data_IF_448145829450
#
_entry.id   IF_448145829450
#
_cell.length_a   1.000
_cell.length_b   1.000
_cell.length_c   1.000
_cell.angle_alpha   90.00
_cell.angle_beta   90.00
_cell.angle_gamma   90.00
#
_symmetry.space_group_name_H-M   'P 1'
#
loop_
_entity.id
_entity.type
_entity.pdbx_description
1 polymer ?
#
# COMPACT_ATOMS: atom_id res chain seq x y z
N UNK A 1 -20.56 14.93 -6.89
CA UNK A 1 -20.78 13.49 -6.85
C UNK A 1 -19.88 12.88 -5.57
N UNK A 2 -20.89 11.73 -5.68
CA UNK A 2 -20.27 11.26 -3.81
C UNK A 2 -19.32 10.03 -4.33
N UNK A 3 -18.37 10.10 -3.27
CA UNK A 3 -17.01 8.98 -3.47
C UNK A 3 -17.56 7.50 -2.51
N UNK A 4 -17.68 6.52 -3.13
CA UNK A 4 -17.97 5.32 -2.11
C UNK A 4 -16.89 5.06 -1.74
N UNK A 5 -16.95 4.61 -0.23
CA UNK A 5 -15.64 3.89 0.40
C UNK A 5 -16.49 2.75 0.90
N UNK A 6 -15.92 1.23 0.74
CA UNK A 6 -16.28 -0.05 1.59
C UNK A 6 -14.95 -0.88 1.92
N UNK A 7 -15.01 -1.34 2.57
CA UNK A 7 -14.42 -2.94 3.08
C UNK A 7 -14.73 -3.93 1.73
N UNK A 8 -13.77 -4.63 1.42
CA UNK A 8 -13.56 -5.41 0.38
C UNK A 8 -12.32 -6.55 0.55
N UNK A 9 -12.17 -7.23 -0.54
CA UNK A 9 -11.10 -8.01 -0.28
C UNK A 9 -10.24 -7.52 -2.22
N UNK A 10 -8.63 -7.50 -2.00
CA UNK A 10 -8.14 -7.86 -2.37
C UNK A 10 -7.26 -9.43 -2.76
N UNK A 11 -7.29 -10.40 -3.49
CA UNK A 11 -6.62 -11.58 -3.44
C UNK A 11 -7.48 -12.08 -2.43
N UNK A 12 -6.53 -13.01 -1.69
CA UNK A 12 -7.01 -13.56 -0.57
C UNK A 12 -7.61 -12.61 0.84
N UNK A 13 -6.90 -11.46 0.88
CA UNK A 13 -6.40 -10.22 2.26
C UNK A 13 -7.86 -9.70 2.25
N UNK A 14 -8.31 -8.60 3.36
CA UNK A 14 -9.26 -7.60 3.44
C UNK A 14 -8.52 -6.69 2.47
N UNK A 15 -9.34 -5.60 2.02
CA UNK A 15 -9.23 -4.24 1.56
C UNK A 15 -9.99 -3.56 2.10
N UNK A 16 -9.63 -2.08 1.58
CA UNK A 16 -10.97 -1.29 1.12
C UNK A 16 -10.49 -0.26 -0.10
N UNK A 17 -12.26 -0.62 -0.86
CA UNK A 17 -12.37 -0.07 -2.16
C UNK A 17 -12.53 1.58 -2.01
N UNK A 18 -12.38 2.12 -2.71
CA UNK A 18 -13.02 4.14 -2.67
C UNK A 18 -13.18 4.05 -4.38
N UNK A 19 -14.48 4.12 -4.20
CA UNK A 19 -15.28 4.08 -5.96
C UNK A 19 -16.07 5.53 -6.21
N UNK A 20 -15.24 6.05 -7.59
CA UNK A 20 -15.96 7.48 -8.21
C UNK A 20 -17.11 7.05 -9.46
N UNK A 21 -17.33 8.12 -10.08
CA UNK A 21 -17.52 7.75 -11.61
C UNK A 21 -16.72 7.21 -12.54
N UNK A 22 -15.62 7.92 -12.11
CA UNK A 22 -14.46 8.06 -13.16
C UNK A 22 -13.22 6.50 -12.81
N UNK A 23 -13.11 6.42 -11.22
CA UNK A 23 -12.20 5.41 -10.68
C UNK A 23 -12.36 4.94 -9.78
N UNK A 24 -12.00 3.41 -9.82
CA UNK A 24 -12.04 2.16 -8.91
C UNK A 24 -10.78 2.13 -8.10
N UNK A 25 -10.33 2.54 -6.86
CA UNK A 25 -9.46 2.34 -5.99
C UNK A 25 -8.99 1.10 -4.83
N UNK A 26 -7.95 0.28 -5.01
CA UNK A 26 -8.04 -0.49 -4.01
C UNK A 26 -6.64 -0.38 -2.96
N UNK A 27 -7.08 0.11 -1.71
CA UNK A 27 -6.16 -0.29 -0.48
C UNK A 27 -5.81 -1.13 0.11
N UNK A 28 -5.16 -1.18 0.66
CA UNK A 28 -4.55 -2.45 1.63
C UNK A 28 -4.01 -1.73 3.27
N UNK A 29 -4.87 -1.50 4.03
CA UNK A 29 -4.36 -0.56 4.87
C UNK A 29 -3.31 -1.18 6.24
N UNK A 30 -3.69 -2.14 6.24
CA UNK A 30 -3.03 -3.33 6.49
C UNK A 30 -1.86 -4.15 6.17
N UNK A 31 -1.56 -3.86 5.20
CA UNK A 31 -0.07 -3.91 3.96
C UNK A 31 0.70 -2.92 3.63
N UNK A 32 1.15 -1.77 4.85
CA UNK A 32 1.97 -0.89 4.14
C UNK A 32 0.75 0.67 3.68
N UNK A 33 -0.27 0.20 3.98
CA UNK A 33 -1.39 1.45 3.27
C UNK A 33 -1.44 1.27 1.79
N UNK A 34 -0.53 -0.25 1.17
CA UNK A 34 -0.68 -0.25 -0.20
C UNK A 34 -1.60 0.19 -1.26
N UNK A 35 -1.54 0.84 -2.16
CA UNK A 35 -2.59 1.24 -3.32
C UNK A 35 -2.27 -0.23 -4.30
N UNK A 36 -3.37 -0.99 -4.02
CA UNK A 36 -2.86 -2.29 -4.77
C UNK A 36 -3.80 -2.43 -5.86
N UNK A 37 -4.59 -1.45 -6.39
CA UNK A 37 -5.10 -1.16 -8.17
C UNK A 37 -5.67 0.25 -7.95
N UNK A 38 -5.45 0.45 -8.96
CA UNK A 38 -6.19 1.76 -9.92
C UNK A 38 -6.62 1.74 -11.09
N UNK A 39 -7.80 1.73 -11.16
CA UNK A 39 -8.42 1.09 -12.37
C UNK A 39 -9.33 2.86 -13.03
N UNK A 40 -9.95 2.45 -14.34
CA UNK A 40 -10.48 3.65 -14.52
C UNK A 40 -11.90 3.07 -15.53
N UNK A 41 -12.55 3.34 -14.72
CA UNK A 41 -13.79 2.95 -14.55
C UNK A 41 -14.92 3.05 -16.12
N UNK A 42 -14.13 3.87 -17.18
CA UNK A 42 -14.95 4.09 -18.34
C UNK A 42 -14.31 3.03 -19.37
N UNK A 43 -12.79 2.80 -19.41
CA UNK A 43 -11.60 2.08 -20.12
C UNK A 43 -11.77 0.24 -19.87
N UNK A 44 -12.11 0.27 -18.32
CA UNK A 44 -11.44 -0.97 -17.26
C UNK A 44 -10.08 -0.91 -17.25
N UNK A 45 -9.23 -0.16 -17.64
CA UNK A 45 -8.15 -0.18 -17.81
C UNK A 45 -6.87 -0.21 -16.07
N UNK A 46 -6.46 -1.03 -16.04
CA UNK A 46 -5.76 -1.01 -14.49
C UNK A 46 -4.42 -0.14 -14.86
N UNK A 47 -4.22 0.80 -13.84
CA UNK A 47 -2.65 1.23 -14.18
C UNK A 47 -1.61 0.67 -13.43
N UNK A 48 -2.06 0.16 -12.59
CA UNK A 48 -0.66 -0.26 -11.29
C UNK A 48 -0.36 -1.92 -11.80
N UNK A 49 0.62 -1.91 -11.71
CA UNK A 49 1.42 -3.51 -12.20
C UNK A 49 0.57 -4.14 -11.69
N UNK A 50 0.58 -5.47 -11.88
CA UNK A 50 -0.11 -6.40 -11.30
C UNK A 50 0.20 -7.40 -11.27
N UNK A 51 0.40 -8.22 -9.64
CA UNK A 51 1.14 -10.22 -9.45
C UNK A 51 0.11 -10.91 -10.22
N UNK A 52 0.15 -11.33 -11.01
CA UNK A 52 -0.56 -12.34 -11.89
C UNK A 52 -1.48 -13.82 -10.62
N UNK A 53 -0.85 -13.80 -9.48
CA UNK A 53 -0.63 -14.76 -8.09
C UNK A 53 -2.33 -14.03 -7.39
N UNK A 54 -2.81 -15.81 -7.27
CA UNK A 54 -4.16 -15.29 -6.43
C UNK A 54 -4.26 -15.38 -4.81
N UNK A 55 -2.42 -15.45 -4.27
CA UNK A 55 -2.57 -15.25 -2.84
C UNK A 55 -1.09 -14.26 -2.91
N UNK A 56 -1.91 -12.92 -1.82
CA UNK A 56 -1.45 -12.29 -1.88
C UNK A 56 0.00 -12.96 -0.73
N UNK A 57 1.30 -11.42 -1.26
CA UNK A 57 2.75 -11.92 -0.50
C UNK A 57 2.87 -10.95 0.70
N UNK A 58 2.50 -11.12 1.79
CA UNK A 58 2.56 -9.82 2.37
C UNK A 58 4.26 -9.26 2.35
N UNK A 59 4.44 -8.13 2.61
CA UNK A 59 5.87 -7.95 3.01
C UNK A 59 5.95 -7.19 4.90
N UNK A 60 7.17 -8.47 5.33
CA UNK A 60 7.12 -7.74 7.09
C UNK A 60 7.93 -6.44 7.33
N UNK A 61 7.90 -5.86 8.28
CA UNK A 61 8.89 -5.21 7.85
C UNK A 61 10.55 -5.44 8.35
N UNK A 62 11.01 -5.01 7.54
CA UNK A 62 12.60 -5.12 7.31
C UNK A 62 13.00 -6.48 6.26
N UNK A 63 11.54 -6.87 5.64
CA UNK A 63 11.44 -8.02 4.93
C UNK A 63 12.13 -8.18 3.41
N UNK A 64 12.49 -9.05 2.55
CA UNK A 64 12.73 -8.96 1.30
C UNK A 64 11.12 -8.43 0.37
N UNK A 65 11.79 -7.56 0.01
CA UNK A 65 10.75 -6.96 -1.34
C UNK A 65 10.31 -7.62 -2.25
N UNK A 66 11.34 -7.97 -3.41
CA UNK A 66 11.50 -8.88 -4.27
C UNK A 66 10.68 -10.50 -4.10
N UNK A 67 10.67 -10.72 -2.55
CA UNK A 67 9.91 -12.18 -2.44
C UNK A 67 8.35 -11.34 -1.55
N UNK A 68 7.82 -10.98 -1.72
CA UNK A 68 6.95 -10.11 -1.35
C UNK A 68 5.98 -10.27 -3.01
N UNK A 69 4.58 -9.49 -2.49
CA UNK A 69 3.94 -8.85 -3.61
C UNK A 69 4.82 -7.23 -4.36
N UNK A 70 5.77 -7.63 -5.13
CA UNK A 70 5.86 -6.31 -5.41
C UNK A 70 5.50 -5.96 -6.97
N UNK A 71 4.41 -6.02 -6.83
CA UNK A 71 3.69 -4.81 -7.99
C UNK A 71 2.23 -3.48 -6.94
N UNK A 72 1.61 -2.83 -7.65
CA UNK A 72 0.88 -1.57 -7.12
C UNK A 72 1.94 -0.66 -7.18
N UNK A 73 1.47 0.40 -5.72
CA UNK A 73 2.20 1.61 -5.38
C UNK A 73 2.09 1.41 -3.61
N UNK A 74 3.43 1.41 -3.67
CA UNK A 74 3.91 1.39 -1.68
C UNK A 74 4.54 2.64 -1.41
N UNK A 75 4.51 2.69 0.08
CA UNK A 75 5.26 3.63 0.48
C UNK A 75 7.03 3.52 0.74
N UNK A 76 7.61 4.78 0.62
CA UNK A 76 9.17 4.26 1.19
C UNK A 76 9.83 5.49 1.83
N UNK A 77 9.04 5.86 2.88
CA UNK A 77 9.30 6.86 3.74
C UNK A 77 10.41 5.55 4.95
N UNK A 78 11.59 6.50 5.00
CA UNK A 78 12.16 7.17 4.63
C UNK A 78 13.35 7.27 3.70
N UNK A 79 13.21 6.10 3.28
CA UNK A 79 14.49 5.11 2.40
C UNK A 79 13.91 4.39 1.23
N UNK A 80 14.46 4.38 0.11
CA UNK A 80 14.34 3.47 -0.79
C UNK A 80 14.89 1.80 -0.24
N UNK A 81 16.22 2.29 -0.31
CA UNK A 81 17.47 1.49 -0.08
C UNK A 81 17.54 1.17 1.40
N UNK A 82 17.78 -0.05 1.49
CA UNK A 82 18.78 -0.12 3.06
C UNK A 82 19.86 0.68 3.45
N UNK A 83 19.54 1.72 4.39
CA UNK A 83 20.91 2.69 4.82
C UNK A 83 21.44 2.60 6.09
N UNK A 84 22.03 3.77 6.65
CA UNK A 84 23.05 3.84 7.88
C UNK A 84 22.57 4.68 7.97
N UNK A 85 21.51 5.65 8.60
CA UNK A 85 21.54 7.00 8.57
C UNK A 85 22.58 8.05 9.17
N UNK A 86 23.21 9.15 8.18
CA UNK A 86 24.61 9.32 8.30
C UNK A 86 24.66 10.46 9.07
N UNK A 87 23.44 11.21 10.04
CA UNK A 87 23.95 12.27 10.84
C UNK A 87 22.79 11.71 11.91
N UNK A 88 23.20 12.97 13.62
CA UNK A 88 22.87 12.98 14.85
C UNK A 88 20.87 13.44 14.60
N UNK A 89 20.50 12.97 15.09
CA UNK A 89 20.34 12.27 16.81
C UNK A 89 20.58 10.57 16.32
N UNK A 90 20.27 10.16 15.01
CA UNK A 90 20.41 8.92 14.64
C UNK A 90 21.41 8.34 13.83
N UNK A 91 22.32 9.17 14.12
CA UNK A 91 23.73 8.51 13.14
C UNK A 91 23.89 7.09 13.42
N UNK A 92 24.18 6.32 12.31
CA UNK A 92 24.53 4.66 12.17
C UNK A 92 23.22 3.75 12.75
N UNK A 93 21.98 4.33 13.09
CA UNK A 93 20.78 4.05 12.98
C UNK A 93 20.30 3.31 11.81
N UNK A 94 19.83 1.94 11.69
CA UNK A 94 19.83 1.20 10.36
C UNK A 94 18.24 1.70 10.12
N UNK A 95 18.31 2.01 8.65
CA UNK A 95 16.65 1.97 8.04
C UNK A 95 16.85 1.23 7.33
N UNK A 96 15.41 0.45 7.22
CA UNK A 96 15.42 -1.33 6.29
C UNK A 96 15.10 -0.40 5.14
N UNK A 97 15.28 -1.87 4.01
CA UNK A 97 14.68 -1.41 2.73
C UNK A 97 13.05 -1.29 2.59
N UNK A 98 12.81 -0.31 1.84
CA UNK A 98 11.74 0.34 1.44
C UNK A 98 10.82 1.41 2.74
N UNK A 99 12.26 1.43 3.70
CA UNK A 99 11.81 2.07 4.34
C UNK A 99 11.08 1.57 5.78
N UNK A 100 10.49 2.69 6.72
CA UNK A 100 9.63 2.16 7.96
C UNK A 100 8.60 1.87 8.27
N UNK A 101 7.87 2.35 7.09
CA UNK A 101 6.34 2.46 6.93
C UNK A 101 5.52 0.66 5.94
N UNK A 102 6.33 0.30 4.76
CA UNK A 102 5.91 -0.41 3.69
C UNK A 102 5.45 -1.83 4.30
N UNK A 103 6.17 -2.41 5.74
CA UNK A 103 5.76 -3.50 6.24
C UNK A 103 5.17 -3.48 6.98
N UNK A 104 3.89 -1.93 7.74
CA UNK A 104 3.89 -1.88 8.86
C UNK A 104 1.80 -1.97 8.23
N UNK A 105 1.77 -2.79 9.48
CA UNK A 105 0.31 -2.30 9.88
C UNK A 105 -0.40 -0.76 9.87
N UNK A 106 -1.11 -0.12 9.19
CA UNK A 106 -1.94 0.71 9.62
C UNK A 106 -2.95 0.93 10.61
N UNK A 107 -2.91 1.40 11.36
CA UNK A 107 -4.65 1.76 11.77
C UNK A 107 -5.55 3.05 11.00
N UNK A 108 -6.96 2.37 10.84
CA UNK A 108 -7.42 2.82 9.50
C UNK A 108 -9.00 3.08 10.17
N UNK A 109 -9.90 3.61 9.05
CA UNK A 109 -11.27 4.33 9.64
C UNK A 109 -12.03 4.99 8.18
N UNK A 110 -12.48 4.41 8.44
CA UNK A 110 -13.56 5.28 7.61
C UNK A 110 -14.47 6.33 8.12
N UNK A 111 -14.03 7.63 7.13
CA UNK A 111 -14.75 8.93 8.02
C UNK A 111 -15.30 9.61 6.89
N UNK A 112 -16.83 9.09 6.40
CA UNK A 112 -17.49 10.29 5.27
C UNK A 112 -17.19 9.75 4.12
N UNK A 113 -16.34 10.60 3.26
CA UNK A 113 -16.19 10.39 1.80
C UNK A 113 -14.69 9.93 2.49
N UNK A 114 -13.85 10.31 3.09
CA UNK A 114 -12.76 9.61 3.32
C UNK A 114 -11.68 8.25 3.66
N UNK A 115 -10.75 7.63 3.40
CA UNK A 115 -10.35 6.54 4.31
C UNK A 115 -9.26 7.29 5.15
N UNK A 116 -8.92 7.28 6.05
CA UNK A 116 -7.83 7.08 7.24
C UNK A 116 -7.12 6.25 7.55
N UNK A 117 -5.50 6.51 7.52
CA UNK A 117 -4.94 5.17 7.87
C UNK A 117 -3.38 6.33 8.35
N UNK A 118 -3.39 5.85 9.91
CA UNK A 118 -2.72 6.29 10.58
C UNK A 118 -1.22 5.32 10.84
#
# INVERSE_FOLDING_TARGET
MAVKINESQYKDIPAVTLESDELLVTYLPEYGGKMASLIRKKTGREYLVQDPGREYRPLAYAGNYEAAECSGFDDMFPTIDRIYYPAYPWQGVEIPDHGEVCGLKWDWEIQGDALLMR
#
